data_IF_832916800277
#
_entry.id   IF_832916800277
#
_cell.length_a   1.000
_cell.length_b   1.000
_cell.length_c   1.000
_cell.angle_alpha   90.00
_cell.angle_beta   90.00
_cell.angle_gamma   90.00
#
_symmetry.space_group_name_H-M   'P 1'
#
loop_
_entity.id
_entity.type
_entity.pdbx_description
1 polymer ?
#
# COMPACT_ATOMS: atom_id res chain seq x y z
N UNK A 1 -13.69 -1.19 23.05
CA UNK A 1 -13.79 -0.85 21.56
C UNK A 1 -13.26 -2.22 20.90
N UNK A 2 -13.59 -3.42 20.26
CA UNK A 2 -13.60 -4.92 19.55
C UNK A 2 -12.26 -4.09 18.54
N UNK A 3 -12.15 -3.15 18.28
CA UNK A 3 -11.26 -2.63 16.98
C UNK A 3 -9.99 -2.95 18.03
N UNK A 4 -9.46 -2.40 19.13
CA UNK A 4 -8.49 -2.66 19.90
C UNK A 4 -7.24 -3.71 19.57
N UNK A 5 -7.75 -4.85 19.27
CA UNK A 5 -7.44 -6.33 19.21
C UNK A 5 -6.98 -6.29 17.66
N UNK A 6 -8.13 -5.56 16.63
CA UNK A 6 -7.86 -5.80 14.80
C UNK A 6 -6.56 -4.54 14.38
N UNK A 7 -6.51 -3.49 15.32
CA UNK A 7 -6.12 -2.21 14.73
C UNK A 7 -4.46 -1.49 15.41
N UNK A 8 -3.99 -1.55 14.81
CA UNK A 8 -2.49 -1.22 15.49
C UNK A 8 -2.89 -0.22 16.70
N UNK A 9 -3.53 1.04 16.25
CA UNK A 9 -3.65 2.29 16.83
C UNK A 9 -3.93 1.86 18.21
N UNK A 10 -3.94 2.51 18.92
CA UNK A 10 -3.88 2.24 20.72
C UNK A 10 -5.24 3.04 20.67
N UNK A 11 -6.19 2.75 21.31
CA UNK A 11 -7.33 3.61 21.61
C UNK A 11 -8.25 4.23 20.36
N UNK A 12 -8.39 3.68 19.16
CA UNK A 12 -8.45 4.26 17.65
C UNK A 12 -9.28 5.59 17.91
N UNK A 13 -10.68 5.81 18.84
CA UNK A 13 -11.52 6.62 19.37
C UNK A 13 -11.18 7.62 19.73
N UNK A 14 -9.56 7.62 20.26
CA UNK A 14 -9.46 8.72 21.34
C UNK A 14 -8.01 9.46 20.99
N UNK A 15 -7.13 9.43 20.02
CA UNK A 15 -6.19 9.49 19.41
C UNK A 15 -6.56 10.33 18.38
N UNK A 16 -6.09 11.59 18.08
CA UNK A 16 -5.56 12.55 16.92
C UNK A 16 -5.11 12.08 15.98
N UNK A 17 -5.78 12.67 14.65
CA UNK A 17 -4.46 12.09 13.42
C UNK A 17 -2.93 12.57 13.74
N UNK A 18 -2.60 13.32 14.13
CA UNK A 18 -1.46 13.99 14.51
C UNK A 18 -0.63 13.19 15.69
N UNK A 19 -1.22 12.76 16.56
CA UNK A 19 -0.96 11.92 17.78
C UNK A 19 -1.13 10.11 17.27
N UNK A 20 -1.79 10.22 15.72
CA UNK A 20 -1.56 8.62 15.60
C UNK A 20 -0.04 8.62 14.68
N UNK A 21 0.30 9.27 13.49
CA UNK A 21 1.69 9.69 13.26
C UNK A 21 2.99 9.42 14.34
N UNK A 22 2.76 9.75 15.36
CA UNK A 22 3.53 9.76 16.39
C UNK A 22 3.47 8.63 17.47
N UNK A 23 2.99 7.94 17.64
CA UNK A 23 2.57 6.76 17.91
C UNK A 23 3.29 5.36 16.94
N UNK A 24 3.11 5.72 15.82
CA UNK A 24 3.15 4.71 14.70
C UNK A 24 4.93 4.83 14.32
N UNK A 25 5.14 6.11 13.83
CA UNK A 25 6.83 5.91 14.31
C UNK A 25 7.48 5.57 15.22
N UNK A 26 7.14 5.55 16.34
CA UNK A 26 7.34 5.16 17.50
C UNK A 26 7.89 3.61 17.56
N UNK A 27 6.38 3.05 17.08
CA UNK A 27 6.41 1.74 17.17
C UNK A 27 7.05 1.08 15.91
N UNK A 28 7.43 1.46 14.85
CA UNK A 28 8.08 1.05 13.87
C UNK A 28 9.29 1.02 14.14
N UNK A 29 9.75 2.00 14.92
CA UNK A 29 11.26 2.37 15.48
C UNK A 29 11.53 1.24 16.37
N UNK A 30 10.54 0.89 17.16
CA UNK A 30 10.71 -0.45 18.22
C UNK A 30 10.27 -1.85 17.73
N UNK A 31 9.85 -1.70 16.82
CA UNK A 31 9.81 -3.22 15.95
C UNK A 31 11.08 -3.28 15.02
N UNK A 32 11.68 -2.87 14.37
CA UNK A 32 13.00 -2.93 13.33
C UNK A 32 13.86 -3.56 13.92
N UNK A 33 13.77 -4.47 13.43
CA UNK A 33 15.60 -5.33 13.40
C UNK A 33 16.46 -4.96 12.32
N UNK A 34 17.17 -4.75 12.77
CA UNK A 34 18.24 -4.29 12.31
C UNK A 34 19.19 -5.64 11.79
N UNK A 35 19.60 -6.79 12.28
CA UNK A 35 20.12 -8.00 12.27
C UNK A 35 18.79 -8.54 11.05
N UNK A 36 17.85 -8.53 10.37
CA UNK A 36 16.82 -9.09 9.60
C UNK A 36 17.11 -8.15 8.64
N UNK A 37 17.28 -6.93 8.35
CA UNK A 37 17.30 -5.93 7.33
C UNK A 37 18.41 -6.50 6.94
N UNK A 38 19.73 -6.74 7.91
CA UNK A 38 20.97 -6.85 6.99
C UNK A 38 20.88 -8.40 6.56
N UNK A 39 20.15 -9.09 7.04
CA UNK A 39 20.45 -10.63 6.39
C UNK A 39 19.60 -10.40 5.27
N UNK A 40 18.42 -9.81 4.81
CA UNK A 40 17.93 -9.46 3.82
C UNK A 40 18.71 -8.96 2.55
N UNK A 41 19.36 -8.23 3.15
CA UNK A 41 20.69 -7.10 2.64
C UNK A 41 21.74 -8.20 2.03
N UNK A 42 22.54 -9.45 2.40
CA UNK A 42 23.41 -9.68 2.27
C UNK A 42 23.40 -10.80 1.21
N UNK A 43 22.04 -11.46 1.85
CA UNK A 43 21.64 -12.64 1.15
C UNK A 43 20.44 -12.38 0.00
N UNK A 44 20.40 -12.10 -0.79
CA UNK A 44 19.21 -11.49 -1.61
C UNK A 44 19.14 -12.63 -2.25
N UNK A 45 19.61 -14.04 -2.53
CA UNK A 45 19.11 -15.06 -3.15
C UNK A 45 17.91 -15.63 -2.44
N UNK A 46 17.21 -15.40 -1.61
CA UNK A 46 16.47 -15.61 -0.91
C UNK A 46 14.78 -14.63 -0.99
N UNK A 47 15.29 -13.59 -1.80
CA UNK A 47 14.04 -13.35 -2.09
C UNK A 47 14.01 -12.42 -3.51
N UNK A 48 15.22 -12.62 -4.12
CA UNK A 48 15.21 -11.97 -6.01
C UNK A 48 14.39 -11.95 -6.43
N UNK A 49 14.58 -13.75 -6.92
CA UNK A 49 13.45 -14.06 -7.77
C UNK A 49 11.96 -13.52 -7.95
N UNK A 50 11.75 -13.13 -6.28
CA UNK A 50 10.43 -12.49 -6.48
C UNK A 50 10.20 -11.03 -7.08
N UNK A 51 11.61 -10.24 -7.53
CA UNK A 51 11.48 -9.52 -8.39
C UNK A 51 11.18 -9.64 -9.68
N UNK A 52 11.54 -11.15 -10.40
CA UNK A 52 11.12 -11.08 -11.37
C UNK A 52 9.42 -11.61 -11.78
N UNK A 53 8.77 -11.72 -10.88
CA UNK A 53 7.28 -11.35 -11.04
C UNK A 53 6.86 -10.16 -11.85
N UNK A 54 5.77 -10.43 -12.41
CA UNK A 54 5.44 -9.34 -13.31
C UNK A 54 3.56 -9.30 -13.14
N UNK A 55 3.17 -8.28 -12.07
CA UNK A 55 1.92 -7.72 -12.02
C UNK A 55 1.47 -8.08 -13.68
N UNK A 56 -0.06 -8.43 -13.67
CA UNK A 56 -0.91 -8.40 -15.04
C UNK A 56 -1.04 -7.35 -15.40
N UNK A 57 -0.76 -6.02 -15.10
CA UNK A 57 -0.94 -4.53 -15.87
C UNK A 57 0.29 -4.23 -16.41
N UNK A 58 1.60 -5.01 -16.09
CA UNK A 58 2.20 -4.65 -16.83
C UNK A 58 2.37 -5.25 -18.54
N UNK A 59 1.44 -5.95 -18.77
CA UNK A 59 1.45 -6.73 -19.80
C UNK A 59 -0.37 -6.00 -20.45
N UNK A 60 0.01 -5.15 -20.22
CA UNK A 60 -1.39 -3.87 -21.27
C UNK A 60 -1.80 -4.59 -22.70
N UNK A 61 -0.67 -5.04 -23.59
CA UNK A 61 -1.34 -5.39 -24.72
C UNK A 61 -2.07 -6.96 -24.47
N UNK A 62 -1.96 -7.80 -23.32
CA UNK A 62 -2.63 -8.71 -23.12
C UNK A 62 -3.92 -8.57 -22.60
N UNK A 63 -4.56 -7.36 -21.79
CA UNK A 63 -5.80 -7.38 -21.29
C UNK A 63 -6.36 -6.04 -21.99
N UNK A 64 -6.66 -5.76 -23.45
CA UNK A 64 -7.09 -4.24 -23.96
C UNK A 64 -8.38 -3.61 -23.96
N UNK A 65 -8.88 -4.52 -22.91
CA UNK A 65 -10.32 -4.24 -22.18
C UNK A 65 -10.10 -3.90 -20.50
N UNK A 66 -8.89 -3.97 -19.95
CA UNK A 66 -8.54 -3.79 -18.35
C UNK A 66 -8.57 -5.45 -17.91
N UNK A 67 -8.61 -5.47 -17.04
CA UNK A 67 -8.56 -6.62 -16.08
C UNK A 67 -9.94 -7.08 -16.09
N UNK A 68 -10.46 -8.83 -16.09
CA UNK A 68 -11.82 -9.50 -16.12
C UNK A 68 -12.14 -9.45 -14.15
N UNK A 69 -13.14 -9.12 -14.56
CA UNK A 69 -13.71 -9.35 -12.94
C UNK A 69 -14.64 -10.80 -12.82
N UNK A 70 -14.41 -11.38 -11.85
CA UNK A 70 -15.15 -12.76 -11.44
C UNK A 70 -16.48 -12.31 -11.11
N UNK A 71 -17.73 -13.08 -11.30
CA UNK A 71 -18.92 -13.35 -10.70
C UNK A 71 -19.09 -12.69 -9.26
N UNK A 72 -18.29 -13.46 -8.43
CA UNK A 72 -18.01 -12.84 -7.03
C UNK A 72 -17.89 -11.25 -6.87
N UNK A 73 -16.92 -10.86 -7.41
CA UNK A 73 -16.50 -9.58 -7.86
C UNK A 73 -17.50 -8.56 -8.42
N UNK A 74 -18.49 -8.62 -9.55
CA UNK A 74 -19.43 -8.20 -10.29
C UNK A 74 -20.47 -8.13 -9.02
N UNK A 75 -20.83 -9.53 -8.57
CA UNK A 75 -21.93 -9.08 -7.92
C UNK A 75 -21.86 -8.84 -6.79
N UNK A 76 -20.45 -8.26 -5.68
CA UNK A 76 -20.28 -7.45 -5.41
C UNK A 76 -20.01 -6.02 -5.57
N UNK A 77 -20.09 -5.23 -6.45
CA UNK A 77 -19.75 -4.17 -7.40
C UNK A 77 -22.02 -4.21 -7.25
N UNK A 78 -22.35 -5.31 -7.62
CA UNK A 78 -24.14 -4.86 -7.35
C UNK A 78 -24.77 -4.26 -5.89
N UNK A 79 -24.07 -5.40 -5.27
CA UNK A 79 -24.55 -4.87 -3.92
C UNK A 79 -24.05 -3.57 -3.18
N UNK A 80 -22.95 -3.23 -3.65
CA UNK A 80 -22.11 -1.73 -3.41
C UNK A 80 -22.89 -0.89 -4.08
N UNK A 81 -23.97 -1.09 -5.08
CA UNK A 81 -24.21 -0.22 -5.99
C UNK A 81 -24.96 1.17 -5.12
N UNK A 82 -26.13 0.53 -4.30
CA UNK A 82 -26.95 0.77 -3.23
C UNK A 82 -26.28 1.98 -1.84
N UNK A 83 -24.94 1.51 -2.14
CA UNK A 83 -24.05 2.44 -0.84
C UNK A 83 -24.11 3.87 -0.96
N UNK A 84 -24.52 5.06 0.38
CA UNK A 84 -23.90 6.24 0.10
C UNK A 84 -22.69 6.28 0.05
N UNK A 85 -21.69 7.36 -0.83
CA UNK A 85 -20.58 7.59 -0.67
C UNK A 85 -20.78 8.87 0.14
N UNK A 86 -19.73 9.22 1.75
CA UNK A 86 -20.04 10.65 2.00
C UNK A 86 -20.08 11.33 0.98
N UNK A 87 -19.89 12.96 1.48
CA UNK A 87 -20.19 13.97 0.26
C UNK A 87 -18.61 14.33 -0.12
N UNK A 88 -18.95 14.96 -1.32
CA UNK A 88 -17.10 14.57 -2.02
C UNK A 88 -16.69 15.87 -1.24
N UNK A 89 -15.09 15.59 -0.96
CA UNK A 89 -14.26 16.64 -0.67
C UNK A 89 -14.58 18.15 -1.07
N UNK A 90 -15.02 19.00 -0.23
CA UNK A 90 -14.98 20.41 -0.74
C UNK A 90 -13.47 21.04 -0.68
N UNK A 91 -12.55 20.68 -0.08
CA UNK A 91 -11.14 20.94 -0.30
C UNK A 91 -10.46 20.16 -0.67
N UNK A 92 -9.54 21.15 -1.30
CA UNK A 92 -8.06 20.21 -2.85
C UNK A 92 -7.05 19.22 -1.53
N UNK A 93 -7.18 19.37 -1.06
CA UNK A 93 -6.01 18.85 0.03
C UNK A 93 -6.50 17.24 0.37
N UNK A 94 -7.85 17.39 1.05
CA UNK A 94 -9.18 15.95 1.29
C UNK A 94 -9.12 15.24 -0.21
N UNK A 95 -9.56 15.93 -0.96
CA UNK A 95 -8.54 15.19 -2.34
C UNK A 95 -7.96 14.62 -2.35
N UNK A 96 -6.65 15.25 -2.39
CA UNK A 96 -4.84 14.57 -2.39
C UNK A 96 -5.24 13.74 -1.17
N UNK A 97 -5.42 13.68 -0.12
CA UNK A 97 -6.00 12.85 1.01
C UNK A 97 -6.26 11.06 0.77
N UNK A 98 -7.29 11.91 0.08
CA UNK A 98 -7.89 10.36 -0.56
C UNK A 98 -6.88 9.33 -1.77
N UNK A 99 -6.52 9.90 -2.68
CA UNK A 99 -5.43 9.66 -3.69
C UNK A 99 -4.53 9.13 -3.06
N UNK A 100 -3.83 9.54 -1.88
CA UNK A 100 -2.75 9.38 -1.19
C UNK A 100 -2.76 7.93 -0.48
N UNK A 101 -4.23 8.27 0.50
CA UNK A 101 -4.58 7.02 0.86
C UNK A 101 -5.05 5.70 -0.10
N UNK A 102 -5.61 5.51 -1.30
CA UNK A 102 -5.69 4.50 -2.33
C UNK A 102 -3.87 4.13 -2.97
N UNK A 103 -3.47 5.36 -2.90
CA UNK A 103 -1.82 4.66 -3.02
C UNK A 103 -1.22 3.51 -2.26
N UNK A 104 -1.78 4.14 -0.64
CA UNK A 104 -0.93 3.12 0.10
C UNK A 104 -1.59 1.94 0.44
N UNK A 105 -3.20 1.92 -0.40
CA UNK A 105 -3.65 0.40 -0.05
C UNK A 105 -2.92 -0.59 -1.28
N UNK A 106 -2.73 0.12 -2.66
CA UNK A 106 -2.10 -0.25 -3.59
C UNK A 106 -0.65 -0.80 -3.27
N UNK A 107 0.55 0.25 -3.01
CA UNK A 107 1.84 -0.05 -2.48
C UNK A 107 1.66 -0.88 -1.79
N UNK A 108 0.71 -1.44 -0.32
CA UNK A 108 0.71 -3.02 0.23
C UNK A 108 0.30 -4.37 -0.54
N UNK A 109 -0.71 -3.83 -1.31
CA UNK A 109 -1.38 -5.23 -2.02
C UNK A 109 -0.55 -4.99 -2.77
N UNK A 110 0.64 -4.56 -3.86
CA UNK A 110 1.56 -4.74 -4.60
C UNK A 110 2.90 -5.33 -4.07
N UNK A 111 3.47 -4.81 -3.01
CA UNK A 111 3.56 -5.39 -2.20
C UNK A 111 3.91 -7.12 -1.74
N UNK A 112 2.56 -7.42 -1.10
CA UNK A 112 1.76 -8.68 -0.79
C UNK A 112 2.06 -9.60 -2.11
N UNK A 113 1.41 -8.78 -3.23
CA UNK A 113 1.28 -9.71 -4.92
C UNK A 113 2.48 -10.30 -5.43
N UNK A 114 3.76 -9.81 -5.02
CA UNK A 114 4.80 -9.90 -5.20
C UNK A 114 5.28 -11.26 -4.24
N UNK A 115 5.32 -11.36 -2.89
CA UNK A 115 5.41 -12.05 -2.13
C UNK A 115 5.26 -13.03 -2.58
N UNK A 116 4.06 -13.68 -2.64
CA UNK A 116 2.85 -14.40 -3.16
C UNK A 116 2.71 -15.35 -4.45
N UNK A 117 3.97 -14.43 -5.38
CA UNK A 117 3.73 -14.53 -6.90
C UNK A 117 2.36 -14.68 -7.55
N UNK A 118 1.34 -14.04 -7.05
CA UNK A 118 0.17 -14.00 -7.53
C UNK A 118 -0.68 -15.01 -7.28
N UNK A 119 -0.11 -15.95 -6.23
CA UNK A 119 -1.03 -17.13 -5.34
C UNK A 119 -1.60 -16.90 -3.93
N UNK A 120 -2.31 -17.46 -3.71
CA UNK A 120 -3.07 -17.39 -2.52
C UNK A 120 -2.10 -17.46 -1.44
N UNK A 121 -2.21 -16.92 -0.40
CA UNK A 121 -1.52 -16.79 0.53
C UNK A 121 -2.08 -16.32 2.17
N UNK A 122 -2.27 -17.30 3.25
CA UNK A 122 -3.02 -16.81 4.32
C UNK A 122 -2.98 -15.72 5.38
N UNK A 123 -0.90 -15.38 4.97
CA UNK A 123 -1.13 -13.78 5.64
C UNK A 123 -1.06 -12.96 4.86
N UNK A 124 -1.87 -12.74 3.81
CA UNK A 124 -1.99 -11.92 2.49
C UNK A 124 -2.32 -10.55 3.19
N UNK A 125 -3.87 -11.20 4.17
CA UNK A 125 -4.72 -10.09 5.12
C UNK A 125 -3.69 -9.30 6.25
N UNK A 126 -3.01 -10.01 6.84
CA UNK A 126 -1.94 -9.35 7.52
C UNK A 126 -0.94 -8.82 6.88
N UNK A 127 0.08 -9.09 6.09
CA UNK A 127 0.66 -8.30 5.17
C UNK A 127 0.27 -7.05 4.73
N UNK A 128 -1.03 -7.01 4.02
CA UNK A 128 -1.73 -6.34 3.92
C UNK A 128 -1.96 -4.76 4.86
N UNK A 129 -2.59 -5.27 5.46
CA UNK A 129 -3.08 -4.50 6.95
C UNK A 129 -1.65 -3.65 7.36
N UNK A 130 -0.88 -4.76 7.99
CA UNK A 130 0.48 -4.18 8.16
C UNK A 130 1.33 -3.36 7.59
N UNK A 131 1.36 -3.33 6.41
CA UNK A 131 2.25 -2.31 5.27
C UNK A 131 1.17 -0.63 5.20
N UNK A 132 -0.35 -1.27 4.99
CA UNK A 132 -1.06 0.20 4.78
C UNK A 132 -1.29 0.36 6.37
N UNK A 133 -0.62 1.78 6.15
CA UNK A 133 -0.64 2.98 8.00
C UNK A 133 -2.66 3.63 7.72
N UNK A 134 -2.78 3.81 6.39
CA UNK A 134 -4.58 3.73 6.42
C UNK A 134 -5.12 3.33 7.07
N UNK A 135 -4.53 1.72 6.93
CA UNK A 135 -5.54 0.81 7.61
C UNK A 135 -5.45 0.48 8.92
N UNK A 136 -4.20 0.33 9.16
CA UNK A 136 -3.57 -0.28 10.98
C UNK A 136 -3.37 1.10 11.34
N UNK A 137 -3.03 2.53 11.43
CA UNK A 137 -3.00 3.24 12.31
C UNK A 137 -4.26 4.20 11.95
N UNK A 138 -5.18 4.11 10.97
CA UNK A 138 -5.87 5.61 10.39
C UNK A 138 -4.79 6.27 10.15
N UNK A 139 -3.98 6.37 9.58
CA UNK A 139 -3.16 7.67 9.01
C UNK A 139 -3.95 8.18 8.04
N UNK A 140 -3.73 9.58 7.58
CA UNK A 140 -4.19 10.21 6.86
C UNK A 140 -2.86 11.33 5.98
N UNK A 141 -2.69 10.81 4.98
CA UNK A 141 -1.19 11.33 4.08
C UNK A 141 -1.93 12.69 3.44
N UNK A 142 -0.83 13.86 3.35
CA UNK A 142 -0.95 15.02 2.85
C UNK A 142 -0.19 15.29 1.85
N UNK A 143 0.91 14.54 1.52
CA UNK A 143 2.19 14.63 0.55
C UNK A 143 2.75 13.26 0.34
N UNK A 144 3.20 12.86 -0.91
CA UNK A 144 3.56 11.65 -1.42
C UNK A 144 4.89 11.10 -0.84
N UNK A 145 5.93 12.31 -0.40
CA UNK A 145 6.99 11.57 0.49
C UNK A 145 6.53 11.07 1.86
N UNK A 146 5.53 11.83 2.87
CA UNK A 146 5.23 10.94 4.00
C UNK A 146 5.22 9.61 3.45
N UNK A 147 3.69 9.73 2.64
CA UNK A 147 3.24 8.47 1.91
C UNK A 147 4.30 7.49 1.68
N UNK A 148 5.62 7.83 1.33
CA UNK A 148 6.83 6.73 0.63
C UNK A 148 7.66 6.35 1.97
N UNK A 149 7.90 7.40 2.67
CA UNK A 149 8.96 7.62 4.12
C UNK A 149 8.08 5.99 5.10
N UNK A 150 6.64 6.34 5.12
CA UNK A 150 5.77 5.05 5.46
C UNK A 150 5.76 4.07 5.18
N UNK A 151 5.29 3.87 3.63
CA UNK A 151 5.11 2.37 3.11
C UNK A 151 6.54 1.90 3.56
N UNK A 152 8.22 2.74 2.70
CA UNK A 152 9.13 1.99 2.81
C UNK A 152 9.54 1.53 4.33
N UNK A 153 9.49 2.99 5.56
CA UNK A 153 9.66 2.10 6.91
C UNK A 153 9.09 0.51 7.18
N UNK A 154 7.93 0.26 7.23
CA UNK A 154 6.75 -0.67 7.37
C UNK A 154 7.37 -2.04 6.84
N UNK A 155 7.37 -1.65 5.52
CA UNK A 155 8.25 -2.80 4.60
C UNK A 155 9.38 -2.94 5.08
N UNK A 156 9.88 -2.57 5.60
CA UNK A 156 11.43 -2.72 6.11
C UNK A 156 11.41 -3.26 7.42
N UNK A 157 10.08 -3.52 8.46
CA UNK A 157 10.17 -3.59 9.75
C UNK A 157 9.12 -4.73 10.00
N UNK A 158 8.11 -4.73 8.96
CA UNK A 158 7.12 -6.14 9.51
C UNK A 158 7.11 -7.12 8.54
N UNK A 159 7.10 -7.09 7.20
CA UNK A 159 6.82 -8.49 6.46
C UNK A 159 8.10 -9.13 6.12
N UNK A 160 8.19 -10.68 5.80
CA UNK A 160 9.14 -11.43 5.53
C UNK A 160 10.15 -10.78 4.25
N UNK A 161 10.18 -10.31 3.36
CA UNK A 161 11.00 -9.60 2.71
C UNK A 161 11.48 -8.17 3.25
N UNK A 162 12.36 -7.60 3.84
CA UNK A 162 13.27 -6.51 4.15
C UNK A 162 13.91 -5.63 3.60
N UNK A 163 13.81 -5.26 2.25
CA UNK A 163 14.61 -5.03 0.74
C UNK A 163 14.19 -3.77 0.69
N UNK A 164 15.42 -2.84 0.21
CA UNK A 164 14.96 -1.27 -0.29
C UNK A 164 14.69 -1.41 -1.71
N UNK A 165 15.40 -2.60 -2.36
CA UNK A 165 15.31 -2.88 -3.85
C UNK A 165 13.71 -3.43 -4.05
N UNK A 166 13.75 -3.98 -3.14
CA UNK A 166 12.41 -4.52 -3.68
C UNK A 166 10.43 -3.51 -3.39
N UNK A 167 11.26 -2.57 -1.74
CA UNK A 167 10.11 -1.62 -2.09
C UNK A 167 9.77 -0.59 -3.24
N UNK A 168 11.70 -0.63 -3.57
CA UNK A 168 11.59 0.40 -5.37
C UNK A 168 10.74 -0.25 -5.98
N UNK A 169 11.14 -1.42 -6.26
CA UNK A 169 10.23 -2.38 -7.46
C UNK A 169 8.47 -2.26 -7.09
N UNK A 170 8.28 -2.45 -6.10
CA UNK A 170 7.04 -2.00 -5.95
C UNK A 170 6.41 -0.90 -6.18
N UNK A 171 7.45 0.14 -5.56
CA UNK A 171 6.50 1.81 -5.96
C UNK A 171 6.53 1.53 -7.61
N UNK A 172 7.32 0.80 -8.51
CA UNK A 172 7.65 0.92 -9.77
C UNK A 172 6.30 0.07 -10.16
N UNK A 173 5.89 -0.84 -9.83
CA UNK A 173 4.82 -1.48 -10.17
C UNK A 173 3.41 -1.12 -9.98
N UNK A 174 3.34 -0.01 -9.07
CA UNK A 174 1.87 0.86 -8.76
C UNK A 174 2.15 2.66 -9.37
N UNK A 175 2.98 3.04 -9.62
CA UNK A 175 3.38 3.86 -10.96
C UNK A 175 2.91 3.56 -11.94
N UNK A 176 3.27 1.82 -12.99
CA UNK A 176 2.82 1.22 -13.83
C UNK A 176 1.28 1.30 -13.87
N UNK A 177 0.96 0.97 -12.65
CA UNK A 177 -0.30 0.67 -12.91
C UNK A 177 -1.35 2.02 -12.89
N UNK A 178 -1.18 2.92 -12.41
CA UNK A 178 -1.76 4.11 -12.05
C UNK A 178 -1.64 4.72 -13.51
N UNK A 179 -0.87 4.95 -14.08
CA UNK A 179 -0.47 5.61 -15.39
C UNK A 179 -0.62 4.36 -16.90
N UNK A 180 -1.16 3.40 -16.25
CA UNK A 180 -2.12 2.35 -17.01
C UNK A 180 -3.16 2.76 -17.76
N UNK A 181 -3.65 2.61 -19.04
CA UNK A 181 -4.83 2.97 -20.17
C UNK A 181 -6.51 2.45 -19.53
N UNK A 182 -6.34 1.79 -18.49
CA UNK A 182 -7.34 1.24 -17.63
C UNK A 182 -6.99 0.99 -15.86
N UNK A 183 -6.32 2.61 -15.64
CA UNK A 183 -5.99 3.06 -14.37
C UNK A 183 -6.95 2.47 -13.14
N UNK A 184 -8.46 2.90 -13.36
CA UNK A 184 -9.63 2.63 -12.95
C UNK A 184 -9.98 1.52 -12.31
N UNK A 185 -9.98 0.30 -13.52
CA UNK A 185 -9.83 -0.92 -13.80
C UNK A 185 -9.12 -2.05 -12.62
N UNK A 186 -8.23 -1.59 -13.11
CA UNK A 186 -7.36 -2.18 -12.18
C UNK A 186 -6.91 -1.73 -10.79
N UNK A 187 -7.27 -0.05 -10.74
CA UNK A 187 -7.33 -0.28 -9.14
C UNK A 187 -8.36 -0.72 -8.59
N UNK A 188 -9.56 -0.84 -9.27
CA UNK A 188 -10.53 -1.66 -8.79
C UNK A 188 -10.55 -3.23 -8.25
N UNK A 189 -9.74 -3.70 -9.01
CA UNK A 189 -9.48 -4.91 -9.27
C UNK A 189 -8.39 -5.50 -7.59
N UNK A 190 -7.82 -4.65 -7.88
CA UNK A 190 -6.93 -4.54 -6.49
C UNK A 190 -7.42 -4.41 -5.40
N UNK A 191 -8.36 -3.37 -5.20
CA UNK A 191 -9.62 -2.80 -4.01
C UNK A 191 -10.41 -4.26 -3.51
N UNK A 192 -10.63 -4.82 -4.75
CA UNK A 192 -11.62 -5.92 -4.49
C UNK A 192 -10.85 -7.55 -3.83
N UNK A 193 -9.81 -7.34 -4.61
CA UNK A 193 -8.63 -8.53 -3.87
C UNK A 193 -8.31 -8.04 -2.42
N UNK A 194 -7.99 -7.41 -1.99
CA UNK A 194 -7.21 -6.71 -0.58
C UNK A 194 -9.15 -6.76 -0.17
N UNK A 195 -10.09 -6.66 -0.62
CA UNK A 195 -11.43 -6.44 -0.17
C UNK A 195 -11.28 -8.21 0.70
N UNK A 196 -11.32 -9.09 -0.21
CA UNK A 196 -11.32 -10.68 -0.24
C UNK A 196 -10.54 -10.96 1.00
N UNK A 197 -9.18 -10.70 0.74
CA UNK A 197 -7.74 -11.17 1.85
C UNK A 197 -7.80 -10.56 3.06
N UNK A 198 -8.46 -9.42 3.31
CA UNK A 198 -8.93 -8.69 4.55
C UNK A 198 -10.50 -9.71 5.11
N UNK A 199 -11.21 -9.70 4.61
CA UNK A 199 -12.49 -10.84 5.28
C UNK A 199 -12.21 -12.08 5.44
N UNK A 200 -11.18 -13.29 4.65
CA UNK A 200 -10.56 -13.84 4.96
C UNK A 200 -9.35 -13.90 6.27
N UNK A 201 -9.04 -12.83 6.51
CA UNK A 201 -7.98 -12.65 8.03
C UNK A 201 -9.10 -12.55 8.77
N UNK A 202 -8.66 -13.28 10.10
CA UNK A 202 -9.68 -13.33 11.25
C UNK A 202 -9.50 -11.48 12.10
N UNK A 203 -10.67 -11.47 12.13
CA UNK A 203 -10.53 -9.38 12.39
C UNK A 203 -10.84 -8.80 11.59
N UNK A 204 -10.08 -8.99 10.37
CA UNK A 204 -9.96 -7.71 9.53
C UNK A 204 -10.93 -7.07 8.48
N UNK A 205 -12.21 -8.19 8.32
CA UNK A 205 -13.60 -7.65 8.58
C UNK A 205 -13.69 -6.30 8.35
N UNK A 206 -13.66 -5.35 9.52
CA UNK A 206 -13.82 -4.19 9.98
C UNK A 206 -12.98 -3.07 8.78
N UNK A 207 -12.05 -3.32 8.38
CA UNK A 207 -11.55 -2.58 7.52
C UNK A 207 -12.28 -2.53 6.22
N UNK A 208 -12.97 -3.46 5.76
CA UNK A 208 -13.76 -3.54 5.04
C UNK A 208 -14.85 -2.47 4.78
N UNK A 209 -15.15 -1.95 6.00
CA UNK A 209 -16.66 -1.04 6.05
C UNK A 209 -15.92 -0.07 6.25
N UNK A 210 -14.93 0.20 6.79
CA UNK A 210 -14.23 1.50 7.37
C UNK A 210 -14.00 2.23 6.42
N UNK A 211 -12.99 1.69 5.02
CA UNK A 211 -12.41 1.87 3.91
C UNK A 211 -12.61 0.94 2.64
N UNK A 212 -12.66 0.21 2.31
CA UNK A 212 -13.09 -0.74 1.37
C UNK A 212 -14.06 -0.27 0.55
N UNK A 213 -15.02 -0.66 0.88
CA UNK A 213 -16.56 -0.16 0.46
C UNK A 213 -16.54 0.80 -0.32
N UNK A 214 -16.09 1.84 0.19
CA UNK A 214 -15.96 3.45 0.14
C UNK A 214 -15.05 3.17 -1.10
N UNK A 215 -14.03 2.95 -0.73
CA UNK A 215 -12.78 3.50 -2.11
C UNK A 215 -13.23 2.37 -3.17
N UNK A 216 -14.02 1.46 -3.41
CA UNK A 216 -14.42 0.37 -4.53
C UNK A 216 -15.20 1.34 -5.47
N UNK A 217 -16.67 2.22 -4.16
CA UNK A 217 -17.40 2.74 -4.96
C UNK A 217 -17.17 4.16 -5.64
N UNK A 218 -16.00 4.44 -4.73
CA UNK A 218 -15.31 5.96 -5.52
C UNK A 218 -14.56 5.71 -6.31
N UNK A 219 -13.83 5.37 -6.55
CA UNK A 219 -12.52 4.31 -7.92
C UNK A 219 -13.66 4.34 -9.12
N UNK A 220 -14.69 3.83 -8.62
CA UNK A 220 -15.75 3.87 -10.23
C UNK A 220 -16.75 4.76 -10.63
N UNK A 221 -16.93 5.98 -9.50
CA UNK A 221 -17.98 6.99 -9.83
C UNK A 221 -17.51 8.34 -10.08
N UNK A 222 -16.28 8.47 -8.67
CA UNK A 222 -15.99 10.01 -8.56
C UNK A 222 -14.30 10.24 -8.89
N UNK A 223 -13.46 8.93 -9.36
CA UNK A 223 -12.20 8.84 -8.81
C UNK A 223 -11.89 9.87 -10.48
N UNK A 224 -10.90 10.78 -10.51
CA UNK A 224 -10.85 10.87 -11.75
C UNK A 224 -9.27 10.10 -12.15
N UNK A 225 -9.06 10.09 -13.59
CA UNK A 225 -7.69 9.62 -14.41
C UNK A 225 -6.61 10.27 -14.10
N UNK A 226 -7.32 11.46 -14.37
CA UNK A 226 -5.96 12.43 -14.95
C UNK A 226 -4.81 12.61 -13.09
N UNK A 227 -5.64 12.58 -12.34
CA UNK A 227 -5.30 12.40 -11.42
C UNK A 227 -4.34 11.19 -10.96
N UNK A 228 -5.00 10.23 -11.10
CA UNK A 228 -4.44 8.33 -11.44
C UNK A 228 -2.83 8.59 -12.30
N UNK A 229 -2.99 9.13 -13.40
CA UNK A 229 -1.75 9.53 -14.13
C UNK A 229 -0.95 10.61 -13.21
N UNK A 230 -1.01 11.22 -13.21
CA UNK A 230 -0.30 12.37 -12.45
C UNK A 230 0.43 11.95 -11.03
N UNK A 231 -0.29 11.12 -10.00
CA UNK A 231 0.01 10.29 -9.16
C UNK A 231 0.94 9.36 -9.46
N UNK A 232 0.62 8.51 -10.42
CA UNK A 232 1.80 7.56 -10.98
C UNK A 232 3.10 7.93 -11.50
N UNK A 233 2.70 9.32 -12.07
CA UNK A 233 3.53 10.13 -12.62
C UNK A 233 5.17 10.87 -11.68
N UNK A 234 4.27 11.47 -10.89
CA UNK A 234 5.31 11.65 -9.53
C UNK A 234 5.86 10.29 -8.83
N UNK A 235 5.15 9.15 -8.33
CA UNK A 235 5.72 7.82 -8.03
C UNK A 235 6.93 7.58 -8.62
N UNK A 236 7.30 7.59 -9.86
CA UNK A 236 7.68 7.12 -10.75
C UNK A 236 8.92 7.86 -10.88
N UNK A 237 8.91 9.60 -10.50
CA UNK A 237 9.55 10.60 -10.47
C UNK A 237 10.69 10.68 -9.56
N UNK A 238 10.12 9.95 -8.65
CA UNK A 238 10.81 10.05 -6.80
C UNK A 238 12.01 9.44 -7.03
N UNK A 239 13.40 10.32 -7.09
CA UNK A 239 14.43 9.67 -6.64
C UNK A 239 14.87 9.87 -4.88
N UNK A 240 14.60 8.61 -4.94
CA UNK A 240 14.54 8.57 -3.11
C UNK A 240 16.19 8.58 -3.09
N UNK A 241 16.71 9.55 -2.92
CA UNK A 241 17.99 10.05 -2.47
C UNK A 241 18.32 9.98 -0.92
N UNK A 242 19.59 10.89 -1.24
CA UNK A 242 20.42 10.17 0.66
C UNK A 242 19.71 10.73 1.68
N UNK A 243 18.51 12.28 1.00
CA UNK A 243 17.99 12.62 2.36
C UNK A 243 16.58 12.00 2.67
N UNK A 244 15.82 10.96 1.73
CA UNK A 244 15.05 10.32 2.17
C UNK A 244 15.98 9.45 3.41
N UNK A 245 16.81 9.13 3.08
CA UNK A 245 18.02 7.96 3.94
C UNK A 245 17.74 8.35 5.81
N UNK A 246 17.99 9.52 5.95
CA UNK A 246 18.04 10.25 6.93
C UNK A 246 16.80 10.97 7.15
N UNK A 247 15.55 10.64 6.57
CA UNK A 247 14.09 10.27 7.65
C UNK A 247 13.52 9.26 8.05
N UNK A 248 14.02 8.25 7.45
CA UNK A 248 14.17 6.94 7.84
C UNK A 248 13.83 6.98 9.51
N UNK A 249 15.05 7.38 9.94
CA UNK A 249 15.23 7.53 11.24
C UNK A 249 15.28 6.00 12.25
N UNK A 250 15.42 5.16 11.53
CA UNK A 250 15.97 3.20 11.69
C UNK A 250 17.51 3.70 11.71
N UNK A 251 18.00 2.81 12.89
CA UNK A 251 19.82 2.78 13.30
C UNK A 251 20.69 3.08 12.21
N UNK A 252 21.03 4.42 12.03
CA UNK A 252 21.67 5.50 11.62
C UNK A 252 23.16 4.69 10.56
N UNK A 253 23.62 3.75 10.99
CA UNK A 253 24.69 2.92 10.19
C UNK A 253 24.27 1.85 9.68
N UNK A 254 23.14 1.11 9.60
CA UNK A 254 23.10 0.04 8.80
C UNK A 254 22.48 -0.14 7.58
N UNK A 255 21.60 1.02 6.91
CA UNK A 255 20.54 1.16 5.86
C UNK A 255 21.45 2.06 4.76
N UNK A 256 22.76 2.58 5.38
CA UNK A 256 23.22 3.46 4.88
C UNK A 256 24.43 2.77 3.64
N UNK A 257 24.62 1.72 3.99
CA UNK A 257 25.57 0.61 3.31
C UNK A 257 25.13 0.29 2.06
N UNK A 258 24.09 -0.07 2.34
CA UNK A 258 22.80 -1.07 1.24
C UNK A 258 22.81 -0.30 -0.02
N UNK A 259 22.88 1.35 0.64
CA UNK A 259 22.55 1.74 -1.01
C UNK A 259 23.29 3.05 -1.51
N UNK A 260 24.83 2.69 -1.16
CA UNK A 260 25.69 2.93 -2.38
C UNK A 260 25.72 1.87 -3.29
N UNK A 261 25.57 0.50 -2.88
CA UNK A 261 25.95 -0.35 -4.08
C UNK A 261 24.31 -0.40 -4.72
N UNK A 262 23.27 0.43 -4.38
CA UNK A 262 21.95 0.20 -4.93
C UNK A 262 21.64 1.23 -6.03
N UNK A 263 22.54 2.20 -6.18
CA UNK A 263 22.78 3.58 -6.78
C UNK A 263 23.15 3.00 -8.20
N UNK A 264 23.76 2.32 -8.30
CA UNK A 264 24.54 1.58 -9.32
C UNK A 264 23.51 0.21 -10.21
#
# INVERSE_FOLDING_TARGET
SDLSYVVDLPYPDKVSPKKRSTLRLSEEKRRFSAQHYLADFFEPESWQSLLKFRPLWRSADAFPHGPDLTDEERHRLIVLSSRRLPHVPGDACEVVSLYLGLADLLLAHSYDLRVREGEEMTESGWNIAKLSATLSWFEVFHNLPDLLITFYRRALVFPLVRSWRFCTRVRTDVAVLLQSKHAKSWCLKCLLEIRRLLIAYPGYHVYTDLYLDDYILWIQTRASEDHLHSLGAELQKVSIAVKFKRYLRLSFTLVQHDIVYCIH
#
